data_IF_297592013327
#
_entry.id   IF_297592013327
#
_cell.length_a   1.000
_cell.length_b   1.000
_cell.length_c   1.000
_cell.angle_alpha   90.00
_cell.angle_beta   90.00
_cell.angle_gamma   90.00
#
_symmetry.space_group_name_H-M   'P 1'
#
loop_
_entity.id
_entity.type
_entity.pdbx_description
1 polymer ?
#
# COMPACT_ATOMS: atom_id res chain seq x y z
N UNK A 1 2.31 15.32 -27.99
CA UNK A 1 0.95 14.48 -26.78
C UNK A 1 1.62 14.97 -25.96
N UNK A 2 0.80 15.50 -24.77
CA UNK A 2 1.10 15.48 -23.52
C UNK A 2 1.13 14.03 -22.74
N UNK A 3 1.43 13.65 -22.14
CA UNK A 3 1.16 12.11 -21.14
C UNK A 3 0.37 12.72 -19.92
N UNK A 4 -0.97 13.28 -20.22
CA UNK A 4 -1.41 13.37 -18.76
C UNK A 4 -1.70 12.11 -17.90
N UNK A 5 -0.99 12.12 -17.04
CA UNK A 5 -0.80 10.85 -16.19
C UNK A 5 -2.03 10.92 -15.84
N UNK A 6 -2.25 9.51 -14.91
CA UNK A 6 -3.44 8.72 -14.87
C UNK A 6 -4.09 8.86 -13.82
N UNK A 7 -4.24 10.43 -13.50
CA UNK A 7 -5.55 11.48 -12.80
C UNK A 7 -5.17 12.40 -14.11
N UNK A 8 -6.89 12.40 -14.03
CA UNK A 8 -7.74 13.71 -14.77
C UNK A 8 -7.98 14.90 -13.97
N UNK A 9 -8.61 14.54 -12.65
CA UNK A 9 -8.99 15.56 -11.73
C UNK A 9 -8.55 15.21 -10.35
N UNK A 10 -8.10 16.23 -9.86
CA UNK A 10 -8.20 16.10 -8.46
C UNK A 10 -9.41 17.01 -7.52
N UNK A 11 -10.10 16.48 -6.90
CA UNK A 11 -11.12 17.85 -6.07
C UNK A 11 -10.56 17.12 -4.29
N UNK A 12 -10.27 18.54 -3.72
CA UNK A 12 -10.19 18.81 -1.98
C UNK A 12 -11.79 19.46 -1.32
N UNK A 13 -11.72 18.73 -0.47
CA UNK A 13 -12.93 19.37 0.50
C UNK A 13 -12.71 19.45 1.83
N UNK A 14 -12.99 20.28 2.36
CA UNK A 14 -13.11 20.49 3.67
C UNK A 14 -14.17 20.94 4.48
N UNK A 15 -14.74 20.12 5.26
CA UNK A 15 -16.36 20.61 5.45
C UNK A 15 -15.94 20.40 6.74
N UNK A 16 -16.51 21.47 7.61
CA UNK A 16 -16.25 21.39 9.50
C UNK A 16 -17.51 21.79 10.01
N UNK A 17 -18.14 20.79 11.04
CA UNK A 17 -19.15 21.47 11.66
C UNK A 17 -18.93 20.92 13.30
N UNK A 18 -19.49 21.96 13.94
CA UNK A 18 -19.29 22.25 15.81
C UNK A 18 -21.40 22.19 15.88
N UNK A 19 -21.29 22.06 16.88
CA UNK A 19 -22.16 21.89 18.03
C UNK A 19 -22.29 22.05 19.64
N UNK A 20 -23.08 22.37 20.55
CA UNK A 20 -23.20 22.28 21.69
C UNK A 20 -23.34 20.87 22.41
N UNK A 21 -24.06 20.15 21.50
CA UNK A 21 -24.42 18.68 21.62
C UNK A 21 -23.45 18.04 21.04
N UNK A 22 -23.59 16.46 21.29
CA UNK A 22 -22.40 15.77 20.68
C UNK A 22 -23.82 14.67 19.61
N UNK A 23 -22.67 14.57 18.37
CA UNK A 23 -23.43 14.28 17.16
C UNK A 23 -22.66 12.90 16.70
N UNK A 24 -23.41 12.34 16.11
CA UNK A 24 -22.67 11.18 14.74
C UNK A 24 -22.95 12.01 13.52
N UNK A 25 -21.35 12.74 13.14
CA UNK A 25 -21.41 13.04 12.01
C UNK A 25 -21.28 12.45 10.88
N UNK A 26 -22.01 12.44 9.54
CA UNK A 26 -21.80 11.31 8.78
C UNK A 26 -21.77 12.36 7.22
N UNK A 27 -20.57 12.00 6.49
CA UNK A 27 -20.33 12.14 5.42
C UNK A 27 -20.50 11.27 4.42
N UNK A 28 -21.08 11.95 3.37
CA UNK A 28 -21.58 10.03 2.63
C UNK A 28 -21.11 10.35 0.71
N UNK A 29 -20.64 9.62 0.13
CA UNK A 29 -20.74 9.57 -1.27
C UNK A 29 -21.83 8.22 -1.53
N UNK A 30 -22.67 8.33 -2.38
CA UNK A 30 -23.88 7.64 -2.93
C UNK A 30 -23.25 7.44 -3.98
N UNK A 31 -22.91 6.37 -5.12
CA UNK A 31 -22.56 6.56 -6.43
C UNK A 31 -24.00 5.94 -6.91
N UNK A 32 -23.64 5.79 -8.43
CA UNK A 32 -24.59 5.15 -8.84
C UNK A 32 -24.83 3.47 -8.78
N UNK A 33 -25.69 2.85 -8.52
CA UNK A 33 -26.08 1.26 -7.76
C UNK A 33 -25.36 0.65 -8.70
N UNK A 34 -25.09 -0.62 -8.33
CA UNK A 34 -24.45 -1.70 -9.45
C UNK A 34 -23.36 -1.73 -10.60
N UNK A 35 -22.28 -0.57 -9.95
CA UNK A 35 -21.57 -0.01 -11.08
C UNK A 35 -20.35 0.06 -9.68
N UNK A 36 -20.40 -0.15 -8.95
CA UNK A 36 -19.10 0.19 -7.96
C UNK A 36 -18.90 -0.54 -6.88
N UNK A 37 -17.52 -0.82 -6.93
CA UNK A 37 -17.03 -1.83 -5.97
C UNK A 37 -15.97 -0.76 -4.93
N UNK A 38 -16.64 -0.50 -3.81
CA UNK A 38 -15.90 0.35 -2.85
C UNK A 38 -14.97 -0.42 -1.99
N UNK A 39 -13.42 0.02 -2.07
CA UNK A 39 -12.40 -0.54 -1.38
C UNK A 39 -12.18 0.36 -0.20
N UNK A 40 -11.97 -0.15 1.08
CA UNK A 40 -11.45 0.61 2.30
C UNK A 40 -10.20 -0.14 2.48
N UNK A 41 -9.70 0.94 2.81
CA UNK A 41 -7.97 0.97 3.19
C UNK A 41 -6.98 1.96 3.82
N UNK A 42 -6.33 1.16 4.26
CA UNK A 42 -5.03 2.30 5.07
C UNK A 42 -3.76 2.65 4.17
N UNK A 43 -3.40 3.43 2.98
CA UNK A 43 -2.52 3.64 2.51
C UNK A 43 -1.31 4.29 2.95
N UNK A 44 -0.11 4.34 3.35
CA UNK A 44 0.92 5.29 3.94
C UNK A 44 0.27 6.55 4.65
N UNK A 45 -0.04 6.03 6.07
CA UNK A 45 -0.55 6.97 7.27
C UNK A 45 -2.01 7.63 6.72
N UNK A 46 -2.65 7.45 5.69
CA UNK A 46 -3.79 8.09 4.96
C UNK A 46 -5.02 6.72 5.20
N UNK A 47 -6.30 7.10 6.02
CA UNK A 47 -7.39 6.13 5.32
C UNK A 47 -7.72 6.36 3.91
N UNK A 48 -7.92 5.58 3.18
CA UNK A 48 -8.14 5.58 1.90
C UNK A 48 -9.50 4.84 1.80
N UNK A 49 -10.25 5.04 0.50
CA UNK A 49 -11.33 4.64 -0.13
C UNK A 49 -11.46 4.48 -1.70
N UNK A 50 -11.62 3.64 -1.96
CA UNK A 50 -12.13 3.21 -3.90
C UNK A 50 -13.02 2.87 -4.51
N UNK A 51 -13.77 3.85 -5.30
CA UNK A 51 -14.84 3.88 -6.03
C UNK A 51 -14.16 3.25 -7.22
N UNK A 52 -14.13 2.10 -7.99
CA UNK A 52 -14.17 1.59 -9.11
C UNK A 52 -15.06 1.43 -10.24
N UNK A 53 -15.24 2.23 -11.17
CA UNK A 53 -16.48 2.58 -12.21
C UNK A 53 -15.99 1.44 -13.79
N UNK A 54 -16.58 1.40 -14.33
CA UNK A 54 -16.46 1.40 -15.82
C UNK A 54 -15.14 1.09 -16.72
N UNK A 55 -14.45 0.21 -17.21
CA UNK A 55 -13.18 0.41 -17.88
C UNK A 55 -12.16 0.64 -17.58
N UNK A 56 -12.02 0.57 -16.06
CA UNK A 56 -10.81 0.41 -15.01
C UNK A 56 -10.36 1.96 -14.94
N UNK A 57 -12.01 2.92 -14.86
CA UNK A 57 -12.21 4.27 -14.44
C UNK A 57 -11.95 4.26 -13.14
N UNK A 58 -11.63 5.26 -12.05
CA UNK A 58 -11.25 4.76 -10.61
C UNK A 58 -12.20 6.42 -9.66
N UNK A 59 -12.41 6.40 -8.86
CA UNK A 59 -12.50 7.88 -7.96
C UNK A 59 -11.68 7.39 -6.71
N UNK A 60 -10.61 7.53 -5.77
CA UNK A 60 -9.71 7.36 -5.06
C UNK A 60 -9.62 8.25 -3.96
N UNK A 61 -10.42 8.16 -3.10
CA UNK A 61 -10.30 9.19 -1.39
C UNK A 61 -9.21 9.16 -0.62
N UNK A 62 -8.57 9.84 -0.17
CA UNK A 62 -8.36 9.78 1.32
C UNK A 62 -8.50 10.85 1.84
N UNK A 63 -8.72 10.48 3.28
CA UNK A 63 -9.13 11.26 4.28
C UNK A 63 -7.81 12.14 5.15
N UNK A 64 -7.87 13.07 5.43
CA UNK A 64 -6.26 13.77 5.82
C UNK A 64 -6.10 13.42 7.03
N UNK A 65 -7.20 14.01 8.13
CA UNK A 65 -7.94 13.41 9.43
C UNK A 65 -8.55 12.08 10.10
N UNK A 66 -7.86 11.20 9.58
CA UNK A 66 -8.94 10.00 9.71
C UNK A 66 -8.71 9.78 12.02
N UNK A 67 -8.13 10.38 11.97
CA UNK A 67 -8.24 10.34 13.75
C UNK A 67 -10.06 10.24 14.23
N UNK A 68 -10.40 8.98 14.98
CA UNK A 68 -11.66 8.63 15.17
C UNK A 68 -12.55 8.52 13.92
N UNK A 69 -12.41 8.77 13.03
CA UNK A 69 -13.32 7.61 11.66
C UNK A 69 -13.48 6.93 11.86
N UNK A 70 -14.60 6.53 11.57
CA UNK A 70 -15.64 4.57 11.35
C UNK A 70 -15.73 5.26 9.45
N UNK A 71 -15.48 3.93 8.71
CA UNK A 71 -15.41 3.84 7.54
C UNK A 71 -16.57 2.55 7.35
N UNK A 72 -17.73 3.06 6.19
CA UNK A 72 -18.51 2.02 6.65
C UNK A 72 -18.57 2.36 4.86
N UNK A 73 -19.37 1.22 4.66
CA UNK A 73 -19.96 0.61 3.11
C UNK A 73 -21.06 -0.06 3.56
N UNK A 74 -22.36 0.31 3.38
CA UNK A 74 -23.70 -0.10 3.80
C UNK A 74 -24.80 0.31 3.02
N UNK A 75 -25.24 -0.61 1.96
CA UNK A 75 -26.10 -0.51 0.67
C UNK A 75 -25.58 0.04 -0.63
N UNK A 76 -24.08 -0.20 -0.72
CA UNK A 76 -22.65 0.80 -1.72
C UNK A 76 -23.16 2.21 -1.32
N UNK A 77 -23.51 2.43 -0.28
CA UNK A 77 -22.78 4.23 0.19
C UNK A 77 -21.32 4.15 0.81
N UNK A 78 -20.96 4.83 0.15
CA UNK A 78 -19.71 5.22 1.21
C UNK A 78 -19.81 6.48 2.12
N UNK A 79 -19.75 5.97 3.63
CA UNK A 79 -19.79 6.87 4.55
C UNK A 79 -18.89 7.13 5.35
N UNK A 80 -18.27 8.11 6.07
CA UNK A 80 -17.02 8.52 6.95
C UNK A 80 -18.00 9.11 8.08
N UNK A 81 -17.57 8.26 9.13
CA UNK A 81 -18.42 8.72 10.62
C UNK A 81 -17.42 9.37 11.68
N UNK A 82 -17.92 10.57 12.27
CA UNK A 82 -17.22 10.80 13.29
C UNK A 82 -18.38 11.06 14.53
N UNK A 83 -17.53 10.81 15.64
CA UNK A 83 -18.48 11.46 16.72
C UNK A 83 -17.87 12.36 17.86
N UNK A 84 -18.52 13.50 18.25
CA UNK A 84 -18.73 14.65 19.15
C UNK A 84 -19.10 15.60 18.57
N UNK A 85 -18.58 16.77 19.65
CA UNK A 85 -19.75 18.15 19.24
C UNK A 85 -18.70 18.82 18.22
N UNK A 86 -17.68 18.40 17.59
CA UNK A 86 -17.56 18.85 16.38
C UNK A 86 -16.72 17.84 15.39
N UNK A 87 -17.10 18.20 13.89
CA UNK A 87 -16.56 16.92 13.05
C UNK A 87 -15.66 17.86 12.03
N UNK A 88 -14.48 17.73 11.22
CA UNK A 88 -13.54 18.04 10.31
C UNK A 88 -13.63 16.84 9.43
N UNK A 89 -14.18 17.04 8.37
CA UNK A 89 -13.56 16.16 7.23
C UNK A 89 -12.68 16.71 6.15
N UNK A 90 -11.53 16.47 5.80
CA UNK A 90 -10.68 16.62 5.27
C UNK A 90 -10.22 15.77 4.14
N UNK A 91 -10.93 16.04 3.06
CA UNK A 91 -11.04 14.78 1.88
C UNK A 91 -10.38 15.21 0.92
N UNK A 92 -9.37 14.69 0.30
CA UNK A 92 -8.63 14.85 -0.68
C UNK A 92 -9.19 13.75 -1.90
N UNK A 93 -9.70 13.73 -3.35
CA UNK A 93 -10.18 12.58 -4.12
C UNK A 93 -9.68 12.94 -5.71
N UNK A 94 -8.80 11.91 -6.15
CA UNK A 94 -8.56 11.55 -7.25
C UNK A 94 -9.36 10.91 -8.42
N UNK A 95 -10.14 11.40 -9.44
CA UNK A 95 -10.88 10.86 -10.79
C UNK A 95 -9.54 10.55 -11.46
N UNK A 96 -9.64 9.57 -12.26
CA UNK A 96 -8.96 9.26 -13.31
C UNK A 96 -9.19 7.34 -13.90
N UNK A 97 -7.72 7.06 -14.79
CA UNK A 97 -8.45 5.63 -15.23
C UNK A 97 -6.71 5.07 -15.59
N UNK A 98 -6.50 3.85 -15.03
CA UNK A 98 -5.30 3.04 -15.50
C UNK A 98 -5.03 2.95 -13.81
N UNK A 99 -3.55 3.01 -13.61
CA UNK A 99 -2.75 2.71 -12.55
C UNK A 99 -3.38 4.06 -11.37
N UNK A 100 -4.02 3.28 -10.23
CA UNK A 100 -4.15 3.98 -9.20
C UNK A 100 -3.09 4.93 -8.46
N UNK A 101 -3.47 6.01 -8.09
CA UNK A 101 -2.14 7.23 -7.26
C UNK A 101 -2.22 6.25 -5.84
N UNK A 102 -1.00 6.62 -5.52
CA UNK A 102 -1.03 6.92 -3.84
C UNK A 102 -0.67 8.09 -3.67
N UNK A 103 -0.78 8.41 -2.65
CA UNK A 103 -0.62 9.32 -1.68
C UNK A 103 -0.30 9.38 0.07
N UNK A 104 0.75 10.87 0.20
CA UNK A 104 1.42 10.19 1.50
C UNK A 104 0.78 11.19 2.45
N UNK A 105 0.47 11.23 3.61
CA UNK A 105 0.04 12.43 4.41
C UNK A 105 2.04 13.21 4.39
N UNK A 106 1.37 14.79 4.80
CA UNK A 106 2.49 15.86 4.99
C UNK A 106 1.81 16.61 6.20
N UNK A 107 3.01 17.28 6.60
CA UNK A 107 2.86 18.16 7.66
C UNK A 107 1.40 19.24 7.22
N UNK A 108 1.13 19.45 6.24
CA UNK A 108 0.38 20.65 5.22
C UNK A 108 -0.80 20.02 4.63
N UNK A 109 -0.49 18.43 4.18
CA UNK A 109 -1.67 18.41 3.42
C UNK A 109 -1.67 16.73 3.01
N UNK A 110 -2.00 16.47 2.40
CA UNK A 110 -2.05 15.46 1.36
C UNK A 110 -1.22 15.82 -0.39
N UNK A 111 -0.15 14.30 -0.48
CA UNK A 111 0.50 15.13 -1.44
C UNK A 111 0.32 13.35 -2.38
N UNK A 112 -0.44 13.86 -4.00
CA UNK A 112 -0.55 12.43 -4.48
C UNK A 112 0.32 12.62 -5.54
N UNK A 113 1.05 11.06 -5.67
CA UNK A 113 1.89 11.08 -6.59
C UNK A 113 1.12 9.58 -7.47
N UNK A 114 1.03 9.81 -9.29
CA UNK A 114 1.12 8.93 -9.93
C UNK A 114 1.51 7.62 -10.32
N UNK A 115 2.77 8.09 -9.45
CA UNK A 115 3.53 6.36 -9.45
C UNK A 115 3.77 5.73 -8.24
N UNK A 116 3.56 4.58 -7.96
CA UNK A 116 4.29 3.85 -6.99
C UNK A 116 5.52 4.06 -6.33
N UNK A 117 6.22 4.89 -5.78
CA UNK A 117 7.49 5.31 -4.94
C UNK A 117 8.66 4.14 -5.65
N UNK A 118 9.07 3.72 -6.40
CA UNK A 118 9.95 2.36 -6.31
C UNK A 118 11.31 2.77 -4.98
N UNK A 119 10.81 1.56 -4.31
CA UNK A 119 11.70 1.04 -3.22
C UNK A 119 12.65 1.00 -4.21
N UNK A 120 14.08 1.46 -4.03
CA UNK A 120 15.53 1.56 -4.80
C UNK A 120 15.76 0.97 -3.23
N UNK A 121 15.78 -0.60 -4.04
CA UNK A 121 16.87 -1.80 -3.52
C UNK A 121 18.37 -1.37 -3.92
N UNK A 122 18.88 -0.34 -2.89
CA UNK A 122 20.43 -0.48 -3.02
C UNK A 122 21.17 -1.03 -3.54
N UNK A 123 22.00 -0.90 -4.80
CA UNK A 123 23.06 -1.71 -5.19
C UNK A 123 23.57 -2.62 -4.22
N UNK A 124 23.98 -1.73 -3.13
CA UNK A 124 24.85 -2.15 -1.74
C UNK A 124 23.81 -3.98 -1.04
N UNK A 125 22.49 -3.70 -1.21
CA UNK A 125 21.81 -5.11 -0.91
C UNK A 125 21.85 -6.12 -1.23
N UNK A 126 21.88 -5.95 -2.82
CA UNK A 126 22.14 -7.19 -4.07
C UNK A 126 23.33 -7.66 -3.97
N UNK A 127 24.62 -6.64 -3.53
CA UNK A 127 25.80 -7.39 -3.64
C UNK A 127 26.10 -8.08 -2.34
N UNK A 128 25.52 -7.22 -1.04
CA UNK A 128 25.47 -8.11 0.01
C UNK A 128 25.08 -9.91 -0.06
N UNK A 129 23.93 -9.99 -0.72
CA UNK A 129 22.91 -10.95 -0.81
C UNK A 129 23.71 -12.06 -1.57
N UNK A 130 24.31 -11.58 -2.48
CA UNK A 130 25.07 -12.16 -3.59
C UNK A 130 26.48 -12.86 -2.80
N UNK A 131 27.24 -11.83 -2.04
CA UNK A 131 28.41 -12.30 -1.90
C UNK A 131 28.00 -13.70 -0.41
N UNK A 132 27.16 -13.14 0.15
CA UNK A 132 26.89 -14.41 0.98
C UNK A 132 26.49 -15.88 0.45
N UNK A 133 25.78 -15.67 -0.91
CA UNK A 133 25.63 -17.12 -1.78
C UNK A 133 26.77 -17.35 -2.12
N UNK A 134 27.66 -16.93 -2.25
CA UNK A 134 29.21 -17.10 -2.64
C UNK A 134 29.83 -18.09 -1.70
N UNK A 135 29.58 -17.09 -0.82
CA UNK A 135 30.31 -18.25 1.18
C UNK A 135 29.63 -19.07 1.01
N UNK A 136 28.27 -19.25 1.05
CA UNK A 136 27.63 -20.60 1.27
C UNK A 136 27.96 -21.44 0.49
N UNK A 137 28.10 -21.25 -1.13
CA UNK A 137 28.66 -22.38 -1.68
C UNK A 137 30.15 -22.70 -2.18
N UNK A 138 30.72 -22.09 -1.38
CA UNK A 138 32.22 -22.52 -0.94
C UNK A 138 32.46 -23.08 0.16
N UNK A 139 31.70 -23.06 1.08
CA UNK A 139 31.63 -23.68 2.36
C UNK A 139 30.91 -24.96 1.46
N UNK A 140 30.05 -25.00 1.25
CA UNK A 140 29.36 -26.39 1.03
C UNK A 140 30.31 -27.28 -0.11
N UNK A 141 31.07 -26.56 -0.84
CA UNK A 141 32.23 -27.04 -1.62
C UNK A 141 33.14 -28.30 -0.90
N UNK A 142 33.65 -26.90 0.06
CA UNK A 142 34.62 -27.90 1.03
C UNK A 142 34.03 -28.64 1.81
N UNK A 143 32.81 -28.69 2.36
CA UNK A 143 32.28 -29.74 3.00
C UNK A 143 32.10 -31.30 2.27
N UNK A 144 31.77 -31.03 1.20
CA UNK A 144 31.62 -32.29 0.07
C UNK A 144 32.76 -33.17 -0.05
N UNK A 145 33.89 -31.74 -0.38
CA UNK A 145 35.76 -32.45 -0.51
C UNK A 145 36.16 -33.07 0.67
N UNK A 146 35.69 -32.77 1.75
CA UNK A 146 36.12 -33.51 2.82
C UNK A 146 35.28 -34.67 3.55
N UNK A 147 34.15 -34.36 3.18
CA UNK A 147 33.37 -36.10 3.47
C UNK A 147 33.72 -36.93 2.34
N UNK A 148 34.10 -36.36 0.91
CA UNK A 148 34.77 -37.66 -0.40
C UNK A 148 36.11 -38.05 0.29
N UNK A 149 36.98 -37.31 0.96
CA UNK A 149 38.27 -37.68 1.45
C UNK A 149 37.98 -38.59 2.15
N UNK A 150 37.19 -38.78 3.49
CA UNK A 150 37.07 -39.16 4.81
C UNK A 150 36.87 -40.61 4.10
N UNK A 151 35.48 -40.78 3.68
CA UNK A 151 34.58 -41.98 2.50
C UNK A 151 35.70 -42.95 1.86
N UNK A 152 37.31 -42.19 1.01
CA UNK A 152 37.94 -42.93 0.30
C UNK A 152 39.09 -43.21 1.53
N UNK A 153 39.05 -42.72 2.49
CA UNK A 153 40.39 -43.35 3.02
C UNK A 153 39.71 -44.72 4.32
N UNK A 154 38.47 -44.55 4.52
CA UNK A 154 37.53 -45.73 5.16
C UNK A 154 37.55 -47.30 4.16
N UNK A 155 37.55 -46.68 3.03
CA UNK A 155 37.74 -47.86 1.98
C UNK A 155 39.20 -48.41 2.08
N UNK A 156 40.13 -47.87 2.21
CA UNK A 156 41.51 -48.06 2.05
C UNK A 156 41.91 -49.02 2.96
N UNK A 157 41.17 -49.14 4.40
CA UNK A 157 41.12 -49.02 5.69
C UNK A 157 40.94 -50.72 5.67
N UNK A 158 39.38 -51.15 4.76
CA UNK A 158 38.77 -52.19 5.20
C UNK A 158 39.00 -53.38 3.77
N UNK A 159 40.17 -53.22 3.17
CA UNK A 159 40.67 -53.85 2.20
C UNK A 159 41.47 -54.66 2.56
N UNK A 160 42.20 -54.80 4.16
CA UNK A 160 43.27 -54.78 4.19
C UNK A 160 43.14 -55.80 5.22
N UNK A 161 41.70 -56.83 4.99
CA UNK A 161 41.88 -57.50 6.00
C UNK A 161 41.41 -59.52 5.27
#
# INVERSE_FOLDING_TARGET
>A
MIKRGNIDTIIAIQDQFVNNLSHFWHWQLSPDPGETNITLGNGNNVSTFIIRGRNGSWLKGWLYNNQNAIYNNIDEVLRIIKYGFSANFKIAMALGMGTEPFANRTATGINIDDKPSIVIISIASILIGLAVLIIIGILLRKRIRRNNRVSAMLKTKTNVS
#
